data_IF_777998632117
#
_entry.id   IF_777998632117
#
_cell.length_a   1.000
_cell.length_b   1.000
_cell.length_c   1.000
_cell.angle_alpha   90.00
_cell.angle_beta   90.00
_cell.angle_gamma   90.00
#
_symmetry.space_group_name_H-M   'P 1'
#
loop_
_entity.id
_entity.type
_entity.pdbx_description
1 polymer ?
#
# COMPACT_ATOMS: atom_id res chain seq x y z
N UNK A 1 7.55 -31.42 -5.86
CA UNK A 1 6.12 -30.40 -5.06
C UNK A 1 6.94 -29.26 -5.98
N UNK A 2 5.68 -28.19 -6.03
CA UNK A 2 6.18 -27.02 -6.33
C UNK A 2 6.01 -26.17 -4.85
N UNK A 3 7.36 -25.53 -5.32
CA UNK A 3 7.37 -23.98 -3.72
C UNK A 3 6.24 -23.59 -3.96
N UNK A 4 5.14 -22.86 -3.49
CA UNK A 4 4.27 -21.78 -2.94
C UNK A 4 4.91 -20.54 -2.66
N UNK A 5 5.24 -19.11 -3.26
CA UNK A 5 5.31 -18.27 -2.70
C UNK A 5 4.76 -17.11 -3.27
N UNK A 6 5.11 -15.97 -2.25
CA UNK A 6 4.13 -14.70 -2.03
C UNK A 6 4.96 -13.55 -3.01
N UNK A 7 5.09 -13.43 -4.16
CA UNK A 7 6.23 -11.66 -4.37
C UNK A 7 5.44 -10.77 -4.57
N UNK A 8 6.10 -9.57 -3.54
CA UNK A 8 5.37 -8.33 -3.74
C UNK A 8 6.34 -7.53 -4.03
N UNK A 9 5.82 -7.02 -4.90
CA UNK A 9 6.34 -5.79 -5.84
C UNK A 9 5.97 -4.32 -5.51
N UNK A 10 6.99 -3.90 -4.73
CA UNK A 10 6.37 -2.22 -4.21
C UNK A 10 7.03 -1.24 -5.29
N UNK A 11 5.91 -0.29 -5.07
CA UNK A 11 6.13 1.40 -5.63
C UNK A 11 6.83 0.82 -7.36
N UNK A 12 5.62 0.57 -7.89
CA UNK A 12 5.79 -0.13 -9.51
C UNK A 12 5.38 1.47 -10.52
N UNK A 13 6.11 2.04 -11.40
CA UNK A 13 6.15 2.76 -12.31
C UNK A 13 5.88 2.35 -13.57
N UNK A 14 5.22 3.36 -14.92
CA UNK A 14 5.23 3.00 -16.30
C UNK A 14 6.44 2.89 -16.95
N UNK A 15 7.84 3.15 -16.50
CA UNK A 15 8.33 2.63 -17.16
C UNK A 15 9.38 1.48 -18.03
N UNK A 16 9.12 0.56 -18.20
CA UNK A 16 9.07 0.09 -18.45
C UNK A 16 8.79 -0.87 -20.00
N UNK A 17 9.91 -0.90 -21.04
CA UNK A 17 9.72 -1.54 -22.34
C UNK A 17 8.42 -2.57 -22.40
N UNK A 18 7.32 -2.30 -23.45
CA UNK A 18 6.80 -3.29 -23.54
C UNK A 18 7.03 -4.59 -23.93
N UNK A 19 8.50 -4.90 -24.07
CA UNK A 19 9.09 -6.23 -24.04
C UNK A 19 9.60 -6.87 -22.75
N UNK A 20 8.93 -6.35 -21.45
CA UNK A 20 9.53 -7.10 -20.30
C UNK A 20 7.97 -7.56 -19.88
N UNK A 21 7.23 -6.92 -20.69
CA UNK A 21 5.67 -7.23 -19.78
C UNK A 21 5.59 -8.46 -20.20
N UNK A 22 6.05 -9.28 -21.36
CA UNK A 22 5.33 -10.96 -21.26
C UNK A 22 6.20 -11.76 -20.34
N UNK A 23 7.20 -11.54 -19.80
CA UNK A 23 7.52 -12.47 -18.69
C UNK A 23 6.65 -12.41 -17.49
N UNK A 24 5.88 -11.79 -16.94
CA UNK A 24 4.96 -11.84 -16.03
C UNK A 24 3.84 -12.88 -16.10
N UNK A 25 3.71 -13.34 -17.53
CA UNK A 25 3.24 -14.86 -17.44
C UNK A 25 3.50 -16.00 -17.46
N UNK A 26 5.27 -15.91 -16.91
CA UNK A 26 6.06 -16.82 -16.26
C UNK A 26 6.07 -17.16 -14.90
N UNK A 27 5.72 -15.79 -14.47
CA UNK A 27 6.38 -15.81 -12.62
C UNK A 27 5.11 -16.38 -12.30
N UNK A 28 3.97 -16.83 -12.47
CA UNK A 28 2.84 -17.74 -11.92
C UNK A 28 3.08 -19.23 -11.23
N UNK A 29 3.82 -19.64 -10.53
CA UNK A 29 3.75 -21.07 -9.92
C UNK A 29 2.18 -21.46 -9.49
N UNK A 30 1.48 -22.54 -9.77
CA UNK A 30 -0.16 -22.76 -8.96
C UNK A 30 0.00 -23.23 -7.16
N UNK A 31 -0.69 -21.52 -6.95
CA UNK A 31 -0.44 -21.42 -5.36
C UNK A 31 0.03 -20.45 -5.28
N UNK A 32 0.46 -19.96 -5.85
CA UNK A 32 1.72 -18.69 -5.44
C UNK A 32 1.14 -17.28 -5.68
N UNK A 33 1.32 -16.12 -5.25
CA UNK A 33 0.56 -14.78 -5.68
C UNK A 33 1.71 -13.89 -5.64
N UNK A 34 0.92 -12.66 -6.31
CA UNK A 34 1.72 -11.41 -6.51
C UNK A 34 0.51 -9.91 -5.52
N UNK A 35 1.48 -9.66 -5.58
CA UNK A 35 0.78 -8.18 -4.35
C UNK A 35 1.62 -7.07 -5.38
N UNK A 36 1.30 -6.07 -6.06
CA UNK A 36 1.84 -5.11 -6.76
C UNK A 36 1.02 -3.89 -5.64
N UNK A 37 2.12 -2.75 -5.28
CA UNK A 37 1.90 -1.68 -4.69
C UNK A 37 2.15 -0.45 -6.21
N UNK A 38 1.18 0.43 -6.40
CA UNK A 38 1.54 0.97 -7.24
C UNK A 38 0.84 2.28 -7.25
N UNK A 39 0.76 3.85 -7.55
CA UNK A 39 -0.01 5.14 -7.35
C UNK A 39 -0.77 5.32 -8.78
N UNK A 40 -0.76 4.36 -9.87
CA UNK A 40 -1.55 4.51 -10.84
C UNK A 40 -2.00 3.25 -11.15
N UNK A 41 -3.19 3.57 -11.45
CA UNK A 41 -4.41 2.73 -12.30
C UNK A 41 -3.73 2.04 -13.53
N UNK A 42 -2.94 2.84 -14.27
CA UNK A 42 -2.73 2.15 -15.72
C UNK A 42 -1.41 1.12 -15.37
N UNK A 43 -0.26 0.87 -14.39
CA UNK A 43 0.42 -0.35 -13.93
C UNK A 43 -0.86 -0.86 -13.34
N UNK A 44 -1.19 -1.29 -12.46
CA UNK A 44 -2.41 -1.79 -11.86
C UNK A 44 -3.14 -2.71 -13.30
N UNK A 45 -3.52 -2.03 -14.27
CA UNK A 45 -4.59 -2.51 -15.25
C UNK A 45 -3.34 -2.95 -16.15
N UNK A 46 -2.15 -2.78 -16.40
CA UNK A 46 -1.11 -3.34 -17.08
C UNK A 46 -1.23 -4.65 -16.25
N UNK A 47 -0.58 -5.29 -15.09
CA UNK A 47 -0.99 -6.71 -14.70
C UNK A 47 -1.65 -7.50 -14.93
N UNK A 48 -2.95 -6.69 -14.66
CA UNK A 48 -4.30 -7.26 -15.16
C UNK A 48 -4.47 -7.79 -16.37
N UNK A 49 -3.63 -7.31 -17.12
CA UNK A 49 -3.70 -7.51 -18.41
C UNK A 49 -2.99 -9.45 -18.33
N UNK A 50 -1.79 -8.56 -18.43
CA UNK A 50 -1.00 -9.89 -18.81
C UNK A 50 -1.07 -11.05 -17.62
N UNK A 51 -1.41 -11.16 -16.54
CA UNK A 51 -1.84 -12.28 -15.36
C UNK A 51 -3.42 -12.73 -15.70
N UNK A 52 -3.69 -13.84 -16.46
CA UNK A 52 -4.42 -14.13 -17.20
C UNK A 52 -5.24 -15.35 -15.64
N UNK A 53 -5.15 -14.74 -14.58
CA UNK A 53 -6.13 -15.13 -13.41
C UNK A 53 -6.50 -14.37 -12.77
N UNK A 54 -7.37 -15.36 -12.05
CA UNK A 54 -8.36 -14.67 -11.05
C UNK A 54 -7.60 -12.93 -10.11
N UNK A 55 -8.27 -11.44 -10.34
CA UNK A 55 -6.89 -10.58 -10.11
C UNK A 55 -8.26 -9.83 -9.27
N UNK A 56 -7.84 -9.08 -8.58
CA UNK A 56 -8.63 -8.13 -7.26
C UNK A 56 -7.55 -6.54 -7.36
N UNK A 57 -7.84 -5.76 -7.64
CA UNK A 57 -7.65 -4.40 -7.94
C UNK A 57 -8.15 -3.87 -6.57
N UNK A 58 -7.01 -3.52 -5.45
CA UNK A 58 -7.52 -2.84 -4.31
C UNK A 58 -7.38 -1.55 -4.52
N UNK A 59 -8.22 -0.32 -4.17
CA UNK A 59 -7.74 1.18 -3.95
C UNK A 59 -7.89 1.37 -2.69
N UNK A 60 -6.22 1.77 -2.40
CA UNK A 60 -6.53 2.31 -0.90
C UNK A 60 -7.22 3.62 -0.52
N UNK A 61 -8.24 3.41 0.39
CA UNK A 61 -8.61 4.84 0.92
C UNK A 61 -7.98 5.59 1.32
N UNK A 62 -7.88 6.85 2.12
CA UNK A 62 -7.25 7.57 2.99
C UNK A 62 -8.09 7.29 4.33
N UNK A 63 -7.27 7.32 5.09
CA UNK A 63 -7.58 7.33 6.88
C UNK A 63 -8.86 7.69 6.64
N UNK A 64 -9.57 7.91 8.09
CA UNK A 64 -10.84 8.56 8.20
C UNK A 64 -10.16 9.94 9.47
N UNK A 65 -10.61 11.26 9.29
CA UNK A 65 -9.96 12.11 10.05
C UNK A 65 -9.69 11.68 11.53
N UNK A 66 -10.34 10.85 11.93
CA UNK A 66 -10.04 10.83 13.59
C UNK A 66 -9.07 9.40 13.59
N UNK A 67 -8.75 8.70 12.80
CA UNK A 67 -7.49 7.69 12.63
C UNK A 67 -6.37 8.49 12.42
N UNK A 68 -6.35 9.55 10.96
CA UNK A 68 -5.48 10.84 10.99
C UNK A 68 -4.81 11.49 12.01
N UNK A 69 -6.10 11.72 12.90
CA UNK A 69 -5.79 12.64 14.11
C UNK A 69 -5.04 11.81 15.14
N UNK A 70 -5.33 10.25 15.46
CA UNK A 70 -4.59 9.23 16.08
C UNK A 70 -3.57 9.04 15.46
N UNK A 71 -2.95 8.98 14.36
CA UNK A 71 -1.83 8.90 13.58
C UNK A 71 -0.80 9.73 14.35
N UNK A 72 -1.37 11.00 13.68
CA UNK A 72 -0.39 12.46 14.44
C UNK A 72 0.04 12.65 15.52
N UNK A 73 -1.22 11.70 16.59
CA UNK A 73 -0.85 12.42 18.25
C UNK A 73 0.62 11.16 18.61
N UNK A 74 -0.11 9.83 18.04
CA UNK A 74 0.98 8.99 18.38
C UNK A 74 2.41 9.34 18.53
N UNK A 75 2.74 9.87 17.64
CA UNK A 75 4.48 9.86 17.54
C UNK A 75 4.53 11.25 17.94
N UNK A 76 3.70 12.41 17.79
CA UNK A 76 3.85 13.53 18.75
C UNK A 76 3.80 13.78 20.32
N UNK A 77 3.20 12.81 20.52
CA UNK A 77 2.83 12.77 22.18
C UNK A 77 3.78 11.26 23.11
N UNK A 78 4.65 10.88 21.96
CA UNK A 78 5.09 9.54 22.72
C UNK A 78 6.36 10.00 23.90
N UNK A 79 6.42 9.55 24.65
CA UNK A 79 6.67 9.89 25.84
C UNK A 79 6.79 10.61 26.69
N UNK A 80 5.58 11.73 26.63
CA UNK A 80 5.01 11.79 27.83
C UNK A 80 4.46 11.16 29.16
N UNK A 81 5.49 11.52 30.06
CA UNK A 81 4.83 11.00 30.88
C UNK A 81 3.85 11.93 32.14
N UNK A 82 2.79 11.60 32.14
CA UNK A 82 1.48 12.48 32.76
C UNK A 82 1.84 13.24 31.72
N UNK A 83 0.71 13.63 30.44
CA UNK A 83 0.50 14.87 29.14
C UNK A 83 0.03 16.25 30.25
N UNK A 84 0.51 17.02 30.81
CA UNK A 84 0.09 18.17 31.31
C UNK A 84 -0.92 18.64 30.32
N UNK A 85 -1.88 19.18 31.33
CA UNK A 85 -2.97 20.12 30.71
C UNK A 85 -2.01 21.35 29.73
N UNK A 86 -0.91 21.52 30.09
CA UNK A 86 0.24 22.38 29.31
C UNK A 86 0.06 22.47 27.74
N UNK A 87 -0.69 20.99 26.89
CA UNK A 87 -0.38 20.84 25.38
C UNK A 87 -2.12 20.75 24.93
N UNK A 88 -3.27 21.45 25.62
CA UNK A 88 -4.50 21.30 25.43
C UNK A 88 -4.50 22.48 24.30
N UNK A 89 -3.84 23.35 23.58
CA UNK A 89 -3.72 24.19 22.93
C UNK A 89 -3.21 23.38 21.11
N UNK A 90 -1.96 22.61 21.28
CA UNK A 90 -1.46 21.50 20.50
C UNK A 90 -2.92 20.40 20.12
N UNK A 91 -3.86 20.23 21.14
CA UNK A 91 -4.58 18.72 20.69
C UNK A 91 -5.77 19.52 20.01
N UNK A 92 -5.88 21.35 20.65
CA UNK A 92 -6.84 21.73 19.49
C UNK A 92 -6.58 21.87 18.25
N UNK A 93 -5.27 22.10 17.78
CA UNK A 93 -4.81 22.08 16.68
C UNK A 93 -5.04 21.02 15.90
N UNK A 94 -4.30 20.10 16.65
CA UNK A 94 -5.26 18.49 15.68
C UNK A 94 -6.55 18.66 15.44
N UNK A 95 -7.30 18.80 15.90
CA UNK A 95 -9.02 18.94 15.53
C UNK A 95 -9.44 19.84 14.60
N UNK A 96 -8.75 20.52 13.47
CA UNK A 96 -9.29 21.52 12.38
C UNK A 96 -9.16 20.91 11.50
#
# INVERSE_FOLDING_TARGET
>A
MFKKFLLVLDDIWEEDEEKDKSKWEDVLAPGSKILVTTRTDSVALMFAKVIKKKKEIVRLEGLEEDECLQLLNSPAFAGVENPPDDHENLRVIAQI
#
